data_IF_187704392353
#
_entry.id   IF_187704392353
#
_cell.length_a   1.000
_cell.length_b   1.000
_cell.length_c   1.000
_cell.angle_alpha   90.00
_cell.angle_beta   90.00
_cell.angle_gamma   90.00
#
_symmetry.space_group_name_H-M   'P 1'
#
loop_
_entity.id
_entity.type
_entity.pdbx_description
1 polymer ?
#
# COMPACT_ATOMS: atom_id res chain seq x y z
N UNK A 1 -2.98 19.32 -6.94
CA UNK A 1 -1.72 18.85 -7.81
C UNK A 1 -2.22 18.22 -8.54
N UNK A 2 -1.86 17.81 -10.15
CA UNK A 2 -2.39 17.52 -10.74
C UNK A 2 -1.52 16.29 -11.13
N UNK A 3 -1.71 15.05 -11.67
CA UNK A 3 -0.92 13.91 -11.85
C UNK A 3 0.17 13.98 -12.62
N UNK A 4 0.51 14.88 -13.69
CA UNK A 4 1.43 15.09 -14.40
C UNK A 4 2.67 15.80 -13.11
N UNK A 5 2.17 17.12 -12.80
CA UNK A 5 3.16 17.77 -11.94
C UNK A 5 3.63 17.07 -10.43
N UNK A 6 2.73 15.87 -9.99
CA UNK A 6 2.89 15.00 -9.09
C UNK A 6 4.12 13.93 -9.47
N UNK A 7 3.97 13.53 -10.90
CA UNK A 7 4.78 12.52 -11.35
C UNK A 7 5.95 13.26 -11.82
N UNK A 8 6.15 13.86 -12.10
CA UNK A 8 7.56 14.92 -12.95
C UNK A 8 8.22 15.38 -10.93
N UNK A 9 7.66 15.64 -10.36
CA UNK A 9 8.00 15.96 -8.83
C UNK A 9 9.06 14.45 -8.16
N UNK A 10 8.10 13.35 -8.26
CA UNK A 10 8.29 12.54 -8.13
C UNK A 10 9.49 11.87 -8.64
N UNK A 11 9.54 12.15 -10.17
CA UNK A 11 10.51 11.54 -10.97
C UNK A 11 11.96 12.23 -10.89
N UNK A 12 11.75 13.43 -10.60
CA UNK A 12 12.71 14.52 -10.14
C UNK A 12 13.36 13.85 -8.93
N UNK A 13 12.86 13.45 -7.82
CA UNK A 13 13.62 13.27 -6.45
C UNK A 13 14.45 11.71 -6.51
N UNK A 14 13.45 10.49 -7.86
CA UNK A 14 14.39 9.36 -8.02
C UNK A 14 15.38 9.94 -8.75
N UNK A 15 15.53 10.52 -9.47
CA UNK A 15 16.73 10.82 -10.80
C UNK A 15 18.44 11.53 -9.56
N UNK A 16 17.40 12.88 -8.83
CA UNK A 16 18.54 13.43 -8.32
C UNK A 16 18.61 12.72 -6.47
N UNK A 17 18.99 11.75 -6.62
CA UNK A 17 18.49 10.69 -5.17
C UNK A 17 19.73 10.80 -4.49
N UNK A 18 19.60 11.24 -2.97
CA UNK A 18 20.65 11.60 -2.13
C UNK A 18 19.99 10.47 -1.01
N UNK A 19 21.05 10.34 -0.10
CA UNK A 19 20.82 9.19 0.91
C UNK A 19 19.93 9.78 2.26
N UNK A 20 19.92 11.46 1.99
CA UNK A 20 18.90 11.98 2.92
C UNK A 20 18.25 12.70 2.77
N UNK A 21 17.17 12.12 1.69
CA UNK A 21 16.14 12.96 1.39
C UNK A 21 14.53 12.35 1.29
N UNK A 22 14.71 11.52 2.99
CA UNK A 22 13.04 10.62 3.04
C UNK A 22 12.38 11.40 3.26
N UNK A 23 12.65 12.52 4.14
CA UNK A 23 11.54 13.75 4.38
C UNK A 23 10.81 14.01 2.88
N UNK A 24 11.99 15.00 2.21
CA UNK A 24 11.14 15.24 0.60
C UNK A 24 10.47 13.98 -0.10
N UNK A 25 10.39 12.93 -0.04
CA UNK A 25 10.10 11.95 -0.26
C UNK A 25 8.76 11.72 0.10
N UNK A 26 9.07 11.35 1.46
CA UNK A 26 7.17 11.77 2.34
C UNK A 26 6.22 12.79 1.77
N UNK A 27 7.36 13.96 2.08
CA UNK A 27 5.93 15.03 1.97
C UNK A 27 5.51 15.01 0.25
N UNK A 28 6.35 14.63 -0.76
CA UNK A 28 5.62 14.36 -2.33
C UNK A 28 4.48 13.24 -2.06
N UNK A 29 5.01 11.98 -1.58
CA UNK A 29 3.96 11.18 -1.54
C UNK A 29 2.63 11.37 -0.70
N UNK A 30 2.72 12.17 -0.06
CA UNK A 30 1.41 12.57 1.23
C UNK A 30 0.62 13.00 0.07
N UNK A 31 1.27 14.01 -0.87
CA UNK A 31 0.42 15.23 -1.84
C UNK A 31 0.09 14.36 -3.02
N UNK A 32 0.22 13.42 -3.05
CA UNK A 32 -0.20 12.24 -4.13
C UNK A 32 -1.93 12.57 -4.69
N UNK A 33 -2.63 12.93 -5.72
CA UNK A 33 -3.16 13.44 -6.36
C UNK A 33 -4.38 11.97 -6.48
N UNK A 34 -6.00 12.29 -6.20
CA UNK A 34 -6.71 11.38 -6.16
C UNK A 34 -6.41 10.75 -7.60
N UNK A 35 -6.17 11.07 -8.26
CA UNK A 35 -5.88 10.59 -9.89
C UNK A 35 -4.93 9.20 -10.13
N UNK A 36 -3.87 9.39 -8.96
CA UNK A 36 -3.05 8.11 -9.19
C UNK A 36 -3.54 6.41 -8.63
N UNK A 37 -5.00 6.74 -7.98
CA UNK A 37 -5.79 5.50 -7.57
C UNK A 37 -6.85 5.49 -8.17
N UNK A 38 -7.16 5.99 -9.66
CA UNK A 38 -8.05 6.19 -10.86
C UNK A 38 -8.58 7.56 -10.94
N UNK A 39 -10.04 6.91 -11.51
CA UNK A 39 -10.68 6.04 -11.38
C UNK A 39 -10.43 4.95 -12.69
N UNK A 40 -9.84 5.20 -14.30
CA UNK A 40 -9.58 4.67 -15.03
C UNK A 40 -8.14 4.26 -14.76
N UNK A 41 -7.54 2.68 -15.33
CA UNK A 41 -6.21 2.11 -15.53
C UNK A 41 -5.41 2.44 -16.37
N UNK A 42 -5.14 3.44 -16.72
CA UNK A 42 -4.13 4.06 -18.23
C UNK A 42 -2.66 3.59 -17.57
N UNK A 43 -1.74 3.52 -18.65
CA UNK A 43 -0.09 3.35 -18.58
C UNK A 43 0.60 4.29 -17.61
N UNK A 44 -0.40 5.35 -17.81
CA UNK A 44 0.48 6.36 -16.67
C UNK A 44 0.18 6.69 -15.15
N UNK A 45 -1.58 5.53 -14.82
CA UNK A 45 -2.22 5.14 -13.82
C UNK A 45 -1.09 4.20 -13.01
N UNK A 46 -0.77 3.49 -13.86
CA UNK A 46 -0.05 2.21 -13.80
C UNK A 46 1.10 2.60 -12.93
N UNK A 47 1.97 3.34 -13.70
CA UNK A 47 3.40 3.63 -13.48
C UNK A 47 2.84 4.23 -12.20
N UNK A 48 2.24 5.67 -12.42
CA UNK A 48 2.03 6.50 -11.03
C UNK A 48 1.60 5.69 -9.64
N UNK A 49 0.85 4.66 -9.39
CA UNK A 49 0.47 4.07 -8.03
C UNK A 49 1.42 2.97 -7.77
N UNK A 50 2.38 2.75 -9.22
CA UNK A 50 3.66 1.47 -8.54
C UNK A 50 4.64 2.86 -7.69
N UNK A 51 5.31 3.93 -8.94
CA UNK A 51 6.15 4.52 -7.68
C UNK A 51 5.82 4.85 -6.79
N UNK A 52 4.87 5.82 -6.77
CA UNK A 52 3.94 6.19 -5.14
C UNK A 52 4.16 4.54 -4.37
N UNK A 53 3.78 3.22 -4.48
CA UNK A 53 4.11 2.44 -3.39
C UNK A 53 5.71 2.12 -3.45
N UNK A 54 6.34 1.80 -4.45
CA UNK A 54 7.33 1.96 -4.57
C UNK A 54 8.81 3.62 -3.27
N UNK A 55 7.89 4.33 -3.56
CA UNK A 55 8.31 5.27 -2.71
C UNK A 55 8.00 5.11 -1.04
N UNK A 56 6.72 5.00 -0.78
CA UNK A 56 6.36 4.27 0.45
C UNK A 56 7.04 3.33 1.21
N UNK A 57 7.30 2.28 0.20
CA UNK A 57 8.54 1.14 0.95
C UNK A 57 9.98 1.74 1.16
N UNK A 58 9.93 2.59 0.54
CA UNK A 58 11.46 3.49 0.51
C UNK A 58 11.40 4.42 1.90
N UNK A 59 10.49 4.84 2.47
CA UNK A 59 10.05 5.78 3.52
C UNK A 59 10.06 4.81 4.73
N UNK A 60 9.32 3.35 4.30
CA UNK A 60 9.42 2.42 5.68
C UNK A 60 10.65 1.96 6.02
N UNK A 61 11.37 1.26 4.49
CA UNK A 61 13.25 0.89 4.71
C UNK A 61 13.52 1.80 5.46
N UNK A 62 13.38 3.40 5.81
CA UNK A 62 14.53 4.10 5.78
C UNK A 62 14.44 3.90 7.54
N UNK A 63 12.57 4.30 7.40
CA UNK A 63 12.21 4.49 9.10
C UNK A 63 12.43 3.00 10.21
N UNK A 64 12.40 1.76 9.23
CA UNK A 64 12.44 0.61 10.06
C UNK A 64 13.37 0.44 11.33
N UNK A 65 14.95 1.09 11.13
CA UNK A 65 15.67 0.57 12.11
C UNK A 65 16.02 1.56 13.01
N UNK A 66 15.47 2.78 12.91
CA UNK A 66 15.39 4.18 13.86
C UNK A 66 14.36 4.81 14.23
N UNK A 67 12.81 4.36 13.89
CA UNK A 67 11.71 4.77 13.91
C UNK A 67 10.82 4.04 13.60
N UNK A 68 10.57 2.98 14.57
CA UNK A 68 9.43 1.85 14.73
C UNK A 68 8.27 2.11 14.45
N UNK A 69 7.90 3.33 15.07
CA UNK A 69 6.33 3.94 15.27
C UNK A 69 6.52 4.21 13.34
N UNK A 70 6.91 5.53 13.15
CA UNK A 70 7.15 5.74 11.33
C UNK A 70 7.24 4.69 11.37
N UNK A 71 8.09 3.82 11.09
CA UNK A 71 7.83 2.62 10.01
C UNK A 71 6.38 1.94 9.72
N UNK A 72 5.75 1.54 10.80
CA UNK A 72 4.35 1.11 10.89
C UNK A 72 3.13 1.90 10.33
N UNK A 73 3.41 3.14 11.03
CA UNK A 73 2.64 4.32 10.33
C UNK A 73 2.83 4.41 8.96
N UNK A 74 3.89 4.27 8.52
CA UNK A 74 4.01 4.77 7.09
C UNK A 74 3.25 3.15 6.11
N UNK A 75 3.50 2.06 6.72
CA UNK A 75 2.83 0.65 6.14
C UNK A 75 1.36 1.13 6.29
N UNK A 76 0.68 1.53 7.63
CA UNK A 76 -0.42 1.24 7.73
C UNK A 76 -1.42 2.97 6.82
N UNK A 77 -0.78 4.03 6.32
CA UNK A 77 -0.90 4.56 5.51
C UNK A 77 -1.11 4.25 3.91
N UNK A 78 -0.07 3.35 4.16
CA UNK A 78 0.03 2.75 2.52
C UNK A 78 -1.36 1.77 2.29
N UNK A 79 -1.40 1.21 3.05
CA UNK A 79 -2.28 0.15 3.65
C UNK A 79 -3.43 1.06 3.68
N UNK A 80 -3.99 2.07 4.17
CA UNK A 80 -5.45 2.30 4.08
C UNK A 80 -5.59 3.54 2.90
N UNK A 81 -4.90 3.95 2.00
CA UNK A 81 -4.64 4.15 0.52
C UNK A 81 -5.32 3.13 -0.67
N UNK A 82 -4.59 1.90 -0.59
CA UNK A 82 -4.86 1.02 -0.97
C UNK A 82 -6.14 0.27 -1.45
N UNK A 83 -6.47 0.37 0.48
CA UNK A 83 -7.72 -0.06 0.96
C UNK A 83 -9.16 0.62 0.34
N UNK A 84 -8.89 2.35 0.67
CA UNK A 84 -9.96 2.99 0.24
C UNK A 84 -9.92 3.42 -1.90
N UNK A 85 -8.90 3.28 -2.79
CA UNK A 85 -8.74 2.48 -4.09
C UNK A 85 -9.78 1.25 -3.99
N UNK A 86 -9.21 0.61 -3.24
CA UNK A 86 -10.24 -0.89 -3.95
C UNK A 86 -11.28 -1.04 -3.36
N UNK A 87 -12.14 -0.22 -2.51
CA UNK A 87 -13.44 0.17 -2.30
C UNK A 87 -14.28 0.85 -2.67
N UNK A 88 -13.22 1.81 -3.44
CA UNK A 88 -14.34 3.27 -4.34
C UNK A 88 -14.67 2.46 -5.55
N UNK A 89 -16.24 2.84 -5.14
CA UNK A 89 -17.63 2.34 -6.29
C UNK A 89 -16.66 2.45 -7.93
N UNK A 90 -16.17 3.66 -8.32
CA UNK A 90 -15.75 3.70 -9.40
C UNK A 90 -14.39 3.27 -9.76
N UNK A 91 -13.45 2.98 -9.35
CA UNK A 91 -12.30 2.66 -8.85
C UNK A 91 -12.47 1.27 -10.26
N UNK A 92 -11.39 1.59 -11.32
CA UNK A 92 -11.48 0.15 -12.21
C UNK A 92 -11.45 -1.26 -11.76
N UNK A 93 -11.78 -1.91 -12.08
CA UNK A 93 -11.46 -3.39 -11.36
C UNK A 93 -10.03 -3.77 -11.62
N UNK A 94 -9.77 -3.62 -12.53
CA UNK A 94 -7.82 -3.94 -12.47
C UNK A 94 -6.69 -3.19 -11.28
N UNK A 95 -7.90 -1.56 -11.27
CA UNK A 95 -6.95 -1.19 -9.94
C UNK A 95 -7.25 -1.44 -8.90
N UNK A 96 -8.62 -1.98 -8.74
CA UNK A 96 -9.20 -2.84 -7.40
C UNK A 96 -8.46 -4.15 -6.99
N UNK A 97 -8.54 -5.51 -8.26
CA UNK A 97 -7.69 -6.72 -8.23
C UNK A 97 -5.65 -5.87 -7.26
N UNK A 98 -5.30 -5.04 -8.32
CA UNK A 98 -4.14 -4.55 -8.17
C UNK A 98 -3.89 -4.15 -6.86
N UNK A 99 -4.30 -3.36 -6.10
CA UNK A 99 -4.59 -2.99 -4.40
C UNK A 99 -4.75 -4.09 -3.72
N UNK A 100 -5.93 -5.04 -3.85
CA UNK A 100 -6.22 -6.09 -2.98
C UNK A 100 -4.83 -7.01 -3.15
N UNK A 101 -4.16 -7.43 -4.24
CA UNK A 101 -3.12 -7.77 -3.91
C UNK A 101 -1.94 -7.28 -3.51
N UNK A 102 -1.63 -6.19 -3.71
CA UNK A 102 -0.76 -5.58 -2.85
C UNK A 102 -0.79 -5.39 -1.60
N UNK A 103 -2.02 -5.35 -0.88
CA UNK A 103 -2.54 -5.25 0.41
C UNK A 103 -2.65 -6.27 0.97
N UNK A 104 -2.42 -7.50 0.48
CA UNK A 104 -1.91 -9.08 1.07
C UNK A 104 -0.57 -8.84 1.35
N UNK A 105 0.45 -8.44 0.82
CA UNK A 105 1.69 -8.24 0.34
C UNK A 105 1.88 -7.32 1.48
N UNK A 106 1.56 -5.95 1.97
CA UNK A 106 1.44 -5.46 3.18
C UNK A 106 1.49 -5.59 4.00
N UNK A 107 -0.07 -6.38 4.23
CA UNK A 107 -0.47 -7.17 5.43
C UNK A 107 0.60 -7.86 6.18
N UNK A 108 1.21 -8.88 5.30
CA UNK A 108 2.57 -9.84 5.54
C UNK A 108 3.32 -9.11 6.34
N UNK A 109 4.06 -7.91 5.68
CA UNK A 109 5.29 -7.11 5.65
C UNK A 109 4.69 -6.20 7.30
N UNK A 110 3.81 -6.00 7.19
CA UNK A 110 3.17 -5.62 8.71
C UNK A 110 3.05 -6.09 9.73
N UNK A 111 3.10 -7.43 9.63
CA UNK A 111 2.96 -8.76 10.56
C UNK A 111 4.46 -8.71 11.00
N UNK A 112 5.61 -9.14 9.98
CA UNK A 112 6.58 -9.56 10.09
C UNK A 112 7.31 -8.40 10.58
N UNK A 113 7.28 -7.29 10.57
CA UNK A 113 7.58 -5.77 11.23
C UNK A 113 7.04 -6.14 12.85
N UNK A 114 5.92 -6.23 12.84
CA UNK A 114 5.40 -6.47 14.37
C UNK A 114 6.48 -7.55 14.99
N UNK A 115 6.27 -8.46 14.46
CA UNK A 115 7.03 -9.65 14.93
C UNK A 115 8.49 -9.63 15.35
N UNK A 116 9.02 -9.02 14.88
CA UNK A 116 10.68 -8.28 14.58
C UNK A 116 11.17 -7.14 16.25
N UNK A 117 9.80 -6.96 16.40
CA UNK A 117 10.14 -5.55 17.10
C UNK A 117 10.91 -6.19 18.96
N UNK A 118 11.11 -5.23 19.48
CA UNK A 118 11.17 -5.55 20.87
C UNK A 118 10.08 -5.48 21.95
N UNK A 119 9.37 -4.67 22.14
CA UNK A 119 8.35 -4.58 22.49
C UNK A 119 6.80 -5.23 22.46
N UNK A 120 7.19 -7.05 22.58
CA UNK A 120 5.93 -7.61 22.31
C UNK A 120 4.16 -7.51 22.73
N UNK A 121 4.45 -6.26 23.38
CA UNK A 121 3.01 -6.10 24.33
C UNK A 121 2.40 -5.35 23.08
N UNK A 122 3.12 -4.15 22.74
CA UNK A 122 1.72 -3.64 22.10
C UNK A 122 2.15 -4.13 20.21
N UNK A 123 3.55 -4.19 20.21
CA UNK A 123 3.18 -4.92 18.47
C UNK A 123 2.35 -5.89 18.27
N UNK A 124 2.12 -7.53 19.17
CA UNK A 124 1.16 -7.83 19.20
C UNK A 124 -0.13 -7.93 19.28
N UNK A 125 -0.75 -6.75 19.82
CA UNK A 125 -1.80 -6.11 19.48
C UNK A 125 -1.67 -5.16 18.45
N UNK A 126 -1.03 -4.63 18.01
CA UNK A 126 -1.19 -4.27 16.69
C UNK A 126 -1.60 -5.01 15.63
N UNK A 127 -0.36 -6.09 15.49
CA UNK A 127 -0.48 -7.05 14.59
C UNK A 127 -1.68 -7.84 14.77
N UNK A 128 -2.37 -8.28 15.89
CA UNK A 128 -4.06 -8.07 16.33
C UNK A 128 -4.70 -7.84 15.20
N UNK A 129 -4.57 -6.65 15.27
CA UNK A 129 -5.65 -5.78 15.19
C UNK A 129 -5.63 -5.02 13.32
N UNK A 130 -4.42 -5.77 12.90
CA UNK A 130 -4.23 -5.71 11.30
C UNK A 130 -4.92 -6.72 11.02
N UNK A 131 -4.32 -8.24 11.75
CA UNK A 131 -5.59 -9.41 11.25
C UNK A 131 -6.59 -8.94 10.96
N UNK A 132 -6.98 -8.96 11.94
CA UNK A 132 -8.66 -8.85 12.57
C UNK A 132 -9.53 -7.81 11.29
N UNK A 133 -8.52 -6.41 11.05
CA UNK A 133 -8.78 -5.34 9.77
C UNK A 133 -9.19 -6.69 8.80
N UNK A 134 -7.88 -6.81 7.98
CA UNK A 134 -7.82 -7.42 6.84
C UNK A 134 -8.74 -8.27 6.71
N UNK A 135 -9.09 -9.21 7.33
CA UNK A 135 -10.14 -10.37 7.15
C UNK A 135 -11.15 -10.14 7.21
N UNK A 136 -11.29 -8.58 8.00
CA UNK A 136 -13.33 -7.96 8.01
C UNK A 136 -13.21 -7.29 6.42
N UNK A 137 -11.93 -6.62 6.32
CA UNK A 137 -11.77 -6.26 4.50
C UNK A 137 -11.72 -7.13 3.25
N UNK A 138 -11.43 -8.15 3.05
CA UNK A 138 -11.38 -9.80 2.59
C UNK A 138 -13.18 -9.81 2.16
N UNK A 139 -13.56 -10.29 3.56
CA UNK A 139 -14.79 -10.67 3.74
C UNK A 139 -15.71 -9.46 3.17
N UNK A 140 -15.69 -8.28 3.18
CA UNK A 140 -16.39 -7.09 2.68
C UNK A 140 -16.65 -7.19 1.34
N UNK A 141 -15.66 -7.62 0.95
CA UNK A 141 -15.31 -7.37 -0.52
C UNK A 141 -15.67 -8.55 -1.44
N UNK A 142 -16.07 -9.49 -0.52
CA UNK A 142 -16.04 -10.88 -1.31
C UNK A 142 -15.17 -11.37 -1.91
N UNK A 143 -13.37 -10.94 -1.46
CA UNK A 143 -12.30 -10.90 -1.82
C UNK A 143 -11.52 -12.33 -1.43
N UNK A 144 -12.55 -13.37 -1.96
CA UNK A 144 -12.10 -14.89 -2.17
C UNK A 144 -12.59 -15.44 -3.38
N UNK A 145 -11.69 -15.56 -4.28
CA UNK A 145 -12.02 -17.07 -5.35
C UNK A 145 -12.65 -16.47 -6.72
N UNK A 146 -11.64 -15.84 -8.08
CA UNK A 146 -11.93 -16.60 -9.15
C UNK A 146 -12.01 -18.26 -9.34
N UNK A 147 -13.54 -18.89 -9.06
CA UNK A 147 -13.24 -19.65 -9.04
C UNK A 147 -12.41 -20.55 -9.68
N UNK A 148 -11.40 -21.14 -9.40
CA UNK A 148 -10.22 -22.26 -10.42
C UNK A 148 -11.64 -22.98 -10.44
N UNK A 149 -11.64 -23.09 -12.02
CA UNK A 149 -12.95 -24.59 -12.75
C UNK A 149 -12.25 -26.03 -12.18
N UNK A 150 -10.87 -26.16 -11.03
CA UNK A 150 -10.60 -27.18 -10.79
C UNK A 150 -10.95 -27.44 -9.34
N UNK A 151 -11.81 -26.65 -9.19
CA UNK A 151 -12.31 -27.53 -7.61
C UNK A 151 -13.70 -28.30 -7.60
N UNK A 152 -13.21 -30.01 -8.05
CA UNK A 152 -14.07 -30.98 -8.85
C UNK A 152 -15.28 -30.90 -8.54
N UNK A 153 -16.13 -31.67 -9.94
CA UNK A 153 -17.32 -31.74 -9.82
C UNK A 153 -17.40 -32.80 -8.45
N UNK A 154 -18.22 -32.59 -7.56
CA UNK A 154 -18.49 -33.64 -6.44
C UNK A 154 -20.32 -34.45 -7.15
N UNK A 155 -19.61 -35.29 -7.91
CA UNK A 155 -20.56 -36.57 -8.55
C UNK A 155 -21.83 -36.96 -6.98
#
# INVERSE_FOLDING_TARGET
MDLMTWQDQLSDWYDNRKHDQVESLEAILYQAPVAVFGPELTDEQSKAIACWLDGCLRVFQHARHHDHQKAFQTLQYTGAKLEQAACQPMTDILIKDWCLKRLQHLTVLALEFCNQQHDQNEWQQQASNLIESHVALMRSLNWNETRKHDQGLRH
#
